data_IF_164099114217
#
_entry.id   IF_164099114217
#
_cell.length_a   1.000
_cell.length_b   1.000
_cell.length_c   1.000
_cell.angle_alpha   90.00
_cell.angle_beta   90.00
_cell.angle_gamma   90.00
#
_symmetry.space_group_name_H-M   'P 1'
#
loop_
_entity.id
_entity.type
_entity.pdbx_description
1 polymer ?
#
# COMPACT_ATOMS: atom_id res chain seq x y z
N UNK A 1 57.80 -32.63 -32.82
CA UNK A 1 57.31 -31.06 -31.97
C UNK A 1 55.97 -30.68 -32.42
N UNK A 2 55.17 -30.61 -31.12
CA UNK A 2 54.03 -29.99 -31.35
C UNK A 2 52.89 -30.12 -32.02
N UNK A 3 51.95 -31.36 -31.35
CA UNK A 3 50.35 -31.44 -31.89
C UNK A 3 49.56 -30.47 -31.07
N UNK A 4 48.76 -29.55 -31.35
CA UNK A 4 48.01 -28.28 -30.58
C UNK A 4 46.84 -29.06 -30.93
N UNK A 5 46.60 -29.89 -29.39
CA UNK A 5 45.00 -30.08 -29.47
C UNK A 5 44.20 -29.15 -29.03
N UNK A 6 43.42 -28.81 -30.43
CA UNK A 6 42.40 -27.86 -29.60
C UNK A 6 41.00 -28.54 -29.08
N UNK A 7 40.89 -28.15 -27.83
CA UNK A 7 39.74 -28.30 -26.84
C UNK A 7 38.32 -27.50 -27.29
N UNK A 8 37.36 -28.23 -28.49
CA UNK A 8 35.98 -27.45 -28.60
C UNK A 8 35.34 -27.79 -27.09
N UNK A 9 34.76 -26.72 -26.57
CA UNK A 9 34.13 -26.51 -25.91
C UNK A 9 32.70 -26.34 -26.46
N UNK A 10 32.11 -27.87 -26.70
CA UNK A 10 30.18 -27.79 -26.71
C UNK A 10 29.99 -27.00 -25.57
N UNK A 11 29.30 -25.90 -25.58
CA UNK A 11 28.20 -25.15 -24.60
C UNK A 11 26.89 -26.02 -25.17
N UNK A 12 26.28 -26.41 -24.90
CA UNK A 12 25.00 -26.92 -25.35
C UNK A 12 23.94 -25.58 -24.75
N UNK A 13 23.24 -25.51 -25.86
CA UNK A 13 21.98 -24.64 -26.17
C UNK A 13 21.04 -25.62 -24.65
N UNK A 14 20.74 -24.73 -23.71
CA UNK A 14 19.65 -24.59 -23.15
C UNK A 14 18.41 -23.54 -23.72
N UNK A 15 17.34 -24.21 -24.55
CA UNK A 15 16.09 -23.24 -25.27
C UNK A 15 15.68 -22.56 -23.84
N UNK A 16 15.40 -21.39 -23.75
CA UNK A 16 14.79 -20.57 -23.16
C UNK A 16 12.95 -20.01 -24.45
N UNK A 17 12.54 -21.52 -24.49
CA UNK A 17 10.96 -21.27 -25.30
C UNK A 17 10.26 -20.63 -24.18
N UNK A 18 9.82 -19.04 -23.61
CA UNK A 18 8.93 -18.72 -23.23
C UNK A 18 7.72 -18.54 -23.52
N UNK A 19 7.33 -19.72 -23.53
CA UNK A 19 5.32 -19.64 -24.05
C UNK A 19 4.58 -19.14 -23.14
N UNK A 20 4.53 -17.98 -23.84
CA UNK A 20 3.57 -16.81 -22.92
C UNK A 20 2.50 -17.64 -23.54
N UNK A 21 1.76 -18.12 -21.78
CA UNK A 21 0.05 -18.93 -21.77
C UNK A 21 -0.29 -17.84 -21.31
N UNK A 22 -1.52 -17.16 -22.10
CA UNK A 22 -2.26 -16.61 -21.51
C UNK A 22 -3.09 -17.25 -21.09
N UNK A 23 -2.81 -17.32 -19.33
CA UNK A 23 -3.84 -17.33 -18.67
C UNK A 23 -5.38 -16.62 -18.54
N UNK A 24 -6.75 -16.83 -19.03
CA UNK A 24 -7.49 -15.85 -19.06
C UNK A 24 -7.97 -15.80 -17.57
N UNK A 25 -7.83 -14.46 -17.16
CA UNK A 25 -7.90 -13.80 -15.78
C UNK A 25 -9.75 -14.03 -16.12
N UNK A 26 -10.19 -14.64 -15.98
CA UNK A 26 -11.78 -14.76 -15.45
C UNK A 26 -12.37 -15.45 -14.63
N UNK A 27 -11.91 -16.13 -13.66
CA UNK A 27 -12.34 -16.16 -12.54
C UNK A 27 -11.50 -16.08 -10.82
N UNK A 28 -11.72 -14.89 -10.53
CA UNK A 28 -11.72 -14.30 -9.12
C UNK A 28 -12.39 -13.19 -8.82
N UNK A 29 -13.79 -12.90 -9.35
CA UNK A 29 -14.44 -11.79 -9.42
C UNK A 29 -15.29 -11.93 -7.45
N UNK A 30 -15.34 -13.38 -7.17
CA UNK A 30 -16.43 -13.52 -5.86
C UNK A 30 -15.67 -12.81 -4.74
N UNK A 31 -14.24 -12.45 -4.34
CA UNK A 31 -13.32 -12.15 -3.10
C UNK A 31 -13.58 -11.11 -3.25
N UNK A 32 -13.84 -10.32 -3.87
CA UNK A 32 -13.86 -8.76 -3.82
C UNK A 32 -14.58 -7.89 -2.95
N UNK A 33 -16.24 -9.16 -2.39
CA UNK A 33 -17.06 -8.26 -2.10
C UNK A 33 -16.53 -8.14 -0.53
N UNK A 34 -15.67 -8.83 0.02
CA UNK A 34 -15.19 -8.42 1.28
C UNK A 34 -14.13 -7.53 1.93
N UNK A 35 -13.49 -7.10 1.24
CA UNK A 35 -12.39 -6.23 0.65
C UNK A 35 -12.93 -5.10 1.01
N UNK A 36 -13.90 -4.74 0.99
CA UNK A 36 -14.85 -3.20 0.82
C UNK A 36 -15.25 -2.19 1.50
N UNK A 37 -15.12 -2.93 2.90
CA UNK A 37 -15.96 -2.71 3.81
C UNK A 37 -15.03 -1.44 4.48
N UNK A 38 -13.66 -1.77 3.99
CA UNK A 38 -13.23 -0.71 5.08
C UNK A 38 -13.07 0.49 3.91
N UNK A 39 -13.06 1.02 2.43
CA UNK A 39 -13.05 1.54 1.75
C UNK A 39 -14.63 2.07 1.47
N UNK A 40 -15.32 1.65 1.86
CA UNK A 40 -16.78 2.08 1.66
C UNK A 40 -17.21 3.03 3.15
N UNK A 41 -16.55 2.33 4.25
CA UNK A 41 -16.58 3.39 5.20
C UNK A 41 -16.05 4.85 5.22
N UNK A 42 -15.09 4.86 4.55
CA UNK A 42 -13.85 6.11 4.38
C UNK A 42 -14.81 7.10 3.68
N UNK A 43 -15.27 6.84 2.43
CA UNK A 43 -15.92 7.52 1.36
C UNK A 43 -17.28 8.02 1.92
N UNK A 44 -17.45 6.79 2.88
CA UNK A 44 -19.21 7.40 3.22
C UNK A 44 -19.60 8.08 4.72
N UNK A 45 -18.51 8.05 5.19
CA UNK A 45 -18.34 8.77 6.90
C UNK A 45 -18.43 10.33 7.29
N UNK A 46 -18.43 10.49 5.33
CA UNK A 46 -18.50 12.36 5.57
C UNK A 46 -19.72 12.53 4.87
N UNK A 47 -21.03 11.77 4.28
CA UNK A 47 -21.88 12.04 4.08
C UNK A 47 -23.03 12.07 5.42
N UNK A 48 -22.95 11.06 6.04
CA UNK A 48 -23.97 11.66 7.29
C UNK A 48 -23.92 12.42 8.15
N UNK A 49 -23.15 13.33 8.38
CA UNK A 49 -22.55 13.95 9.32
C UNK A 49 -23.77 15.37 9.33
N UNK A 50 -24.46 15.48 8.79
CA UNK A 50 -25.79 16.34 7.98
C UNK A 50 -27.11 16.11 8.28
N UNK A 51 -27.30 14.84 9.02
CA UNK A 51 -28.73 14.49 9.46
C UNK A 51 -29.40 14.49 10.48
N UNK A 52 -28.69 14.76 11.46
CA UNK A 52 -28.92 14.92 12.91
C UNK A 52 -28.96 16.02 13.26
N UNK A 53 -29.99 16.85 12.77
CA UNK A 53 -30.44 18.12 13.72
C UNK A 53 -31.61 18.71 13.37
N UNK A 54 -32.66 17.62 13.42
CA UNK A 54 -34.26 17.72 14.18
C UNK A 54 -34.75 17.07 14.94
N UNK A 55 -34.57 18.13 16.20
CA UNK A 55 -35.91 17.69 17.38
C UNK A 55 -35.93 18.62 18.28
N UNK A 56 -36.79 19.39 17.58
CA UNK A 56 -37.55 20.72 17.76
C UNK A 56 -38.65 20.16 19.20
N UNK A 57 -38.27 20.46 20.15
CA UNK A 57 -39.44 20.89 21.10
C UNK A 57 -38.94 21.73 22.55
N UNK A 58 -39.29 22.78 22.72
CA UNK A 58 -39.58 23.78 23.90
C UNK A 58 -38.51 24.98 23.05
N UNK A 59 -39.26 25.49 22.26
CA UNK A 59 -38.81 27.38 21.99
C UNK A 59 -40.15 27.83 21.95
N UNK A 60 -40.97 27.93 23.06
CA UNK A 60 -41.84 29.37 23.46
C UNK A 60 -41.44 30.72 24.35
N UNK A 61 -40.86 30.08 25.61
CA UNK A 61 -40.56 30.30 27.01
C UNK A 61 -39.75 31.67 27.04
N UNK A 62 -38.80 31.80 26.04
CA UNK A 62 -37.58 32.49 25.59
C UNK A 62 -37.35 33.41 25.11
N UNK A 63 -38.37 34.62 24.56
CA UNK A 63 -38.49 35.82 23.81
C UNK A 63 -38.12 36.85 24.10
N UNK A 64 -37.79 37.05 25.71
CA UNK A 64 -37.87 38.13 26.64
C UNK A 64 -36.36 39.06 26.69
N UNK A 65 -35.26 38.36 25.84
CA UNK A 65 -34.39 39.13 26.18
C UNK A 65 -33.28 38.92 24.58
N UNK A 66 -33.95 38.91 23.80
CA UNK A 66 -33.46 39.61 22.17
C UNK A 66 -33.00 40.73 22.21
N UNK A 67 -32.14 41.45 22.79
CA UNK A 67 -31.60 42.61 22.61
C UNK A 67 -30.25 42.35 22.20
N UNK A 68 -29.95 41.05 21.79
CA UNK A 68 -28.51 40.82 21.13
C UNK A 68 -28.32 41.22 19.80
N UNK A 69 -27.52 42.53 19.43
CA UNK A 69 -27.16 42.79 18.59
C UNK A 69 -27.14 42.17 17.42
N UNK A 70 -27.71 42.37 15.80
CA UNK A 70 -27.21 41.61 14.35
C UNK A 70 -25.81 41.20 15.03
N UNK A 71 -24.76 42.23 14.70
CA UNK A 71 -23.12 42.09 14.73
C UNK A 71 -22.94 41.23 15.48
N UNK A 72 -23.00 40.65 16.62
CA UNK A 72 -22.74 39.73 17.54
C UNK A 72 -23.05 38.33 17.13
N UNK A 73 -24.39 37.99 16.18
CA UNK A 73 -24.53 37.06 16.00
C UNK A 73 -23.24 36.64 14.71
N UNK A 74 -23.13 37.38 13.63
CA UNK A 74 -22.21 37.10 12.66
C UNK A 74 -21.19 36.89 12.86
N UNK A 75 -20.53 37.67 13.92
CA UNK A 75 -18.90 37.73 14.74
C UNK A 75 -18.69 36.38 15.06
N UNK A 76 -20.06 35.89 15.99
CA UNK A 76 -19.51 34.46 16.75
C UNK A 76 -19.71 33.22 15.58
N UNK A 77 -20.67 33.78 13.98
CA UNK A 77 -20.46 32.70 13.41
C UNK A 77 -19.33 32.48 12.07
N UNK A 78 -19.13 33.98 12.34
CA UNK A 78 -17.13 33.81 11.44
C UNK A 78 -16.42 33.09 12.62
N UNK A 79 -16.42 33.11 13.37
CA UNK A 79 -15.11 32.94 14.60
C UNK A 79 -15.63 31.11 14.69
N UNK A 80 -16.53 30.73 14.81
CA UNK A 80 -17.34 29.35 14.46
C UNK A 80 -16.66 28.66 13.27
N UNK A 81 -16.75 29.28 12.08
CA UNK A 81 -17.05 28.42 10.82
C UNK A 81 -15.09 28.59 10.74
N UNK A 82 -14.49 29.87 10.82
CA UNK A 82 -12.93 29.35 11.37
C UNK A 82 -12.47 28.60 11.87
N UNK A 83 -12.77 28.44 12.99
CA UNK A 83 -12.00 27.62 13.96
C UNK A 83 -12.43 26.02 13.41
N UNK A 84 -13.31 26.12 12.78
CA UNK A 84 -13.80 24.86 12.22
C UNK A 84 -12.99 24.81 11.14
N UNK A 85 -12.86 25.20 10.29
CA UNK A 85 -11.81 24.94 9.22
C UNK A 85 -10.35 25.04 9.48
N UNK A 86 -10.27 25.55 10.22
CA UNK A 86 -8.63 25.57 10.97
C UNK A 86 -8.53 24.17 11.35
N UNK A 87 -9.25 23.97 12.24
CA UNK A 87 -9.18 22.49 12.81
C UNK A 87 -9.49 21.25 12.14
N UNK A 88 -9.88 21.57 11.09
CA UNK A 88 -10.03 19.82 9.76
C UNK A 88 -8.77 20.34 9.06
N UNK A 89 -7.73 21.60 8.48
CA UNK A 89 -6.94 21.24 7.90
C UNK A 89 -5.55 20.91 8.86
N UNK A 90 -5.31 21.25 10.14
CA UNK A 90 -4.63 20.94 11.10
C UNK A 90 -4.74 19.42 11.13
N UNK A 91 -5.87 18.80 11.16
CA UNK A 91 -5.64 17.69 11.35
C UNK A 91 -5.36 16.64 10.44
N UNK A 92 -5.92 17.14 8.88
CA UNK A 92 -4.97 16.55 7.38
C UNK A 92 -3.73 16.82 7.29
N UNK A 93 -3.05 17.88 8.17
CA UNK A 93 -1.91 18.41 8.05
C UNK A 93 -0.50 17.17 8.68
N UNK A 94 -1.38 17.04 9.83
CA UNK A 94 -1.26 16.63 10.64
C UNK A 94 -0.82 14.97 10.37
N UNK A 95 -1.92 14.35 9.62
CA UNK A 95 -1.95 12.88 9.01
C UNK A 95 -1.08 13.07 7.72
N UNK A 96 -0.72 14.05 6.73
CA UNK A 96 0.35 13.92 5.42
C UNK A 96 1.57 14.03 6.43
N UNK A 97 1.71 14.49 7.31
CA UNK A 97 2.71 14.72 8.06
C UNK A 97 3.65 13.48 8.30
N UNK A 98 2.50 12.85 9.31
CA UNK A 98 2.64 11.21 9.41
C UNK A 98 2.92 10.23 8.29
N UNK A 99 2.11 10.21 7.44
CA UNK A 99 2.16 9.47 6.16
C UNK A 99 3.32 9.66 5.61
N UNK A 100 4.06 11.12 5.38
CA UNK A 100 5.56 11.40 4.81
C UNK A 100 6.53 10.29 5.60
N UNK A 101 6.30 10.82 6.62
CA UNK A 101 7.69 10.37 8.08
C UNK A 101 7.17 8.52 7.42
N UNK A 102 6.53 7.82 7.46
CA UNK A 102 6.00 6.75 7.17
C UNK A 102 6.68 6.32 5.64
N UNK A 103 6.83 7.05 4.43
CA UNK A 103 7.17 6.91 3.01
C UNK A 103 8.99 7.16 3.36
N UNK A 104 8.90 7.89 3.92
CA UNK A 104 10.58 7.80 4.29
C UNK A 104 11.51 6.84 4.84
N UNK A 105 10.57 6.10 6.20
CA UNK A 105 10.87 4.73 6.59
C UNK A 105 10.81 3.43 6.00
N UNK A 106 10.29 3.72 4.36
CA UNK A 106 9.80 2.51 3.56
C UNK A 106 11.51 2.18 3.07
N UNK A 107 11.84 0.98 3.43
CA UNK A 107 13.35 0.83 2.64
C UNK A 107 13.57 0.34 1.33
N UNK A 108 12.55 -0.53 0.86
CA UNK A 108 12.69 -1.27 -0.37
C UNK A 108 12.04 -0.19 -1.42
N UNK A 109 11.45 0.35 -1.31
CA UNK A 109 11.05 1.38 -2.45
C UNK A 109 11.87 2.43 -3.06
N UNK A 110 12.26 2.65 -4.15
CA UNK A 110 12.81 3.30 -5.01
C UNK A 110 13.18 4.66 -4.49
N UNK A 111 14.07 5.43 -4.52
CA UNK A 111 14.03 6.87 -3.98
C UNK A 111 13.36 7.69 -5.27
N UNK A 112 13.31 7.15 -5.93
CA UNK A 112 12.81 8.29 -7.47
C UNK A 112 11.18 7.87 -6.81
N UNK A 113 10.52 7.01 -6.47
CA UNK A 113 9.38 6.38 -5.83
C UNK A 113 8.61 7.59 -4.91
N UNK A 114 9.51 7.27 -3.96
CA UNK A 114 9.63 7.79 -2.43
C UNK A 114 10.05 9.12 -2.65
N UNK A 115 10.44 10.15 -3.66
CA UNK A 115 10.72 11.57 -4.00
C UNK A 115 9.02 12.14 -4.79
N UNK A 116 8.90 11.19 -5.62
CA UNK A 116 7.72 11.49 -6.37
C UNK A 116 6.20 11.58 -5.23
N UNK A 117 6.46 11.05 -4.09
CA UNK A 117 4.92 10.74 -3.19
C UNK A 117 5.36 11.59 -2.64
N UNK A 118 6.62 12.09 -1.56
CA UNK A 118 7.03 13.43 -1.08
C UNK A 118 6.72 14.62 -1.30
N UNK A 119 6.46 14.66 -2.86
CA UNK A 119 6.60 15.93 -3.48
C UNK A 119 5.08 16.17 -3.56
N UNK A 120 4.27 15.10 -3.42
CA UNK A 120 2.89 15.03 -3.81
C UNK A 120 2.36 15.73 -2.48
N UNK A 121 2.72 14.74 -1.09
CA UNK A 121 2.82 15.34 0.01
C UNK A 121 2.78 16.74 0.47
N UNK A 122 4.01 16.93 -0.01
CA UNK A 122 4.70 18.78 0.42
C UNK A 122 3.96 19.50 -0.58
N UNK A 123 3.22 19.28 -1.46
CA UNK A 123 2.17 20.30 -2.07
C UNK A 123 1.08 20.01 -1.88
N UNK A 124 0.13 18.99 -1.12
CA UNK A 124 -0.96 19.51 -0.47
C UNK A 124 -0.61 20.20 1.01
N UNK A 125 0.18 19.79 1.73
CA UNK A 125 0.82 20.43 2.90
C UNK A 125 0.86 22.15 2.62
N UNK A 126 1.10 22.55 1.67
CA UNK A 126 1.40 24.00 1.31
C UNK A 126 0.58 24.50 1.02
N UNK A 127 -0.63 23.88 0.26
CA UNK A 127 -1.69 24.17 -0.04
C UNK A 127 -3.06 24.34 0.72
N UNK A 128 -2.91 23.29 1.91
CA UNK A 128 -3.67 23.30 2.72
C UNK A 128 -3.23 24.40 3.83
N UNK A 129 -1.89 24.62 3.99
CA UNK A 129 -1.43 25.66 4.84
C UNK A 129 -1.61 27.22 3.88
N UNK A 130 -1.41 27.57 2.54
CA UNK A 130 -2.37 28.75 1.96
C UNK A 130 -3.87 29.04 2.38
N UNK A 131 -4.74 27.74 2.53
CA UNK A 131 -5.63 28.22 2.99
C UNK A 131 -6.41 27.96 4.43
N UNK A 132 -5.40 27.85 4.66
CA UNK A 132 -5.69 28.18 6.79
C UNK A 132 -5.22 29.46 6.30
N UNK A 133 -4.34 30.16 5.90
CA UNK A 133 -3.61 32.20 5.95
C UNK A 133 -5.26 32.21 5.18
N UNK A 134 -5.78 32.02 4.55
CA UNK A 134 -7.30 32.98 3.63
C UNK A 134 -8.11 32.76 4.74
N UNK A 135 -8.78 31.92 5.21
CA UNK A 135 -9.67 31.40 6.00
C UNK A 135 -9.31 32.19 7.57
N UNK A 136 -8.55 32.31 8.45
CA UNK A 136 -7.80 33.08 8.84
C UNK A 136 -8.33 34.51 8.51
N UNK A 137 -7.79 35.40 7.22
CA UNK A 137 -7.71 36.47 6.93
C UNK A 137 -9.15 37.05 6.45
N UNK A 138 -9.55 35.85 6.25
CA UNK A 138 -11.65 36.41 5.82
C UNK A 138 -12.01 37.80 6.20
N UNK A 139 -12.44 38.21 6.36
CA UNK A 139 -13.41 39.16 6.87
C UNK A 139 -14.94 39.51 6.38
N UNK A 140 -15.08 38.91 4.85
CA UNK A 140 -16.54 38.41 4.57
C UNK A 140 -17.34 37.02 4.88
N UNK A 141 -18.44 36.89 5.38
CA UNK A 141 -18.89 35.55 5.88
C UNK A 141 -18.95 34.37 4.54
N UNK A 142 -19.60 34.78 3.33
CA UNK A 142 -20.01 34.61 2.16
C UNK A 142 -18.35 33.88 1.38
N UNK A 143 -17.07 35.01 1.47
CA UNK A 143 -16.05 34.92 1.29
C UNK A 143 -15.17 33.21 1.96
N UNK A 144 -15.72 33.28 3.33
CA UNK A 144 -15.03 32.44 4.36
C UNK A 144 -15.95 30.81 4.46
N UNK A 145 -17.48 30.92 4.33
CA UNK A 145 -18.08 29.85 3.60
C UNK A 145 -17.39 29.08 1.98
N UNK A 146 -17.30 29.89 1.45
CA UNK A 146 -16.06 29.40 -0.48
C UNK A 146 -15.29 28.77 0.36
N UNK A 147 -14.45 29.19 0.98
CA UNK A 147 -13.29 29.02 1.21
C UNK A 147 -12.97 27.42 2.84
N UNK A 148 -13.98 28.07 3.48
CA UNK A 148 -14.35 26.30 4.12
C UNK A 148 -14.86 24.95 3.12
N UNK A 149 -15.92 25.42 2.27
CA UNK A 149 -15.91 24.37 1.26
C UNK A 149 -15.06 23.90 0.98
N UNK A 150 -13.59 24.56 0.09
CA UNK A 150 -13.06 24.43 -0.65
C UNK A 150 -12.27 23.36 0.17
N UNK A 151 -11.83 23.14 1.35
CA UNK A 151 -11.57 22.21 2.37
C UNK A 151 -11.94 20.64 1.47
N UNK A 152 -12.86 20.52 1.45
CA UNK A 152 -13.58 19.55 0.71
C UNK A 152 -13.06 19.21 -0.60
N UNK A 153 -12.31 20.05 -1.67
CA UNK A 153 -11.86 19.50 -2.45
C UNK A 153 -10.41 19.24 -2.01
N UNK A 154 -9.60 19.46 -1.21
CA UNK A 154 -8.42 19.24 -0.97
C UNK A 154 -8.66 17.62 -0.11
N UNK A 155 -9.74 17.25 0.16
CA UNK A 155 -9.98 16.27 0.55
C UNK A 155 -9.79 14.67 0.11
N UNK A 156 -9.82 15.41 -1.72
CA UNK A 156 -10.13 14.40 -2.33
C UNK A 156 -8.57 13.91 -2.82
N UNK A 157 -7.81 14.51 -2.78
CA UNK A 157 -5.85 14.61 -3.37
C UNK A 157 -5.63 14.20 -1.65
N UNK A 158 -6.03 14.38 -0.68
CA UNK A 158 -5.75 13.69 0.72
C UNK A 158 -5.96 12.18 0.42
N UNK A 159 -7.46 11.26 0.34
CA UNK A 159 -7.84 10.56 0.60
C UNK A 159 -6.99 9.66 -1.12
N UNK A 160 -6.39 10.13 -1.36
CA UNK A 160 -5.79 9.48 -2.57
C UNK A 160 -4.52 8.80 -2.08
N UNK A 161 -3.77 9.67 -1.29
CA UNK A 161 -2.37 9.62 -0.65
C UNK A 161 -2.27 8.69 0.15
N UNK A 162 -3.76 8.51 1.01
CA UNK A 162 -3.86 7.92 2.21
C UNK A 162 -3.37 6.09 1.89
N UNK A 163 -4.12 5.75 0.80
CA UNK A 163 -4.04 4.10 0.77
C UNK A 163 -3.09 3.95 -0.41
N UNK A 164 -2.63 4.64 -0.67
CA UNK A 164 -1.29 4.71 -1.77
C UNK A 164 0.07 4.44 -1.27
N UNK A 165 0.13 5.07 -0.08
CA UNK A 165 1.59 4.99 0.99
C UNK A 165 0.82 3.39 2.06
N UNK A 166 -0.02 3.13 2.17
CA UNK A 166 -0.38 1.80 2.89
C UNK A 166 -0.17 0.71 2.34
N UNK A 167 -0.49 0.92 1.02
CA UNK A 167 -0.10 -0.58 0.03
C UNK A 167 1.68 -0.65 -0.19
N UNK A 168 2.16 0.57 -0.17
CA UNK A 168 3.38 0.79 -0.22
C UNK A 168 4.15 0.29 0.89
N UNK A 169 3.61 0.73 1.84
CA UNK A 169 4.04 0.07 3.18
C UNK A 169 4.17 -1.19 3.30
N UNK A 170 2.32 -1.96 2.96
CA UNK A 170 2.75 -3.28 3.05
C UNK A 170 3.34 -3.90 2.52
N UNK A 171 3.92 -3.39 0.68
CA UNK A 171 4.51 -3.97 0.04
C UNK A 171 6.07 -4.30 0.47
N UNK A 172 6.28 -3.05 0.77
CA UNK A 172 7.81 -2.47 1.59
C UNK A 172 8.22 -3.44 2.89
N UNK A 173 6.95 -4.05 3.52
CA UNK A 173 7.19 -4.93 4.57
C UNK A 173 7.43 -6.11 4.24
N UNK A 174 6.92 -7.00 2.79
CA UNK A 174 7.08 -8.18 1.90
C UNK A 174 8.78 -8.30 1.57
N UNK A 175 9.41 -7.37 1.71
CA UNK A 175 10.82 -7.13 0.83
C UNK A 175 11.71 -8.00 1.70
N UNK A 176 11.43 -7.48 3.31
CA UNK A 176 12.42 -8.39 4.10
C UNK A 176 12.17 -9.93 3.88
N UNK A 177 10.66 -10.29 4.24
CA UNK A 177 10.46 -11.28 3.67
C UNK A 177 11.34 -12.45 2.77
N UNK A 178 11.21 -11.50 1.58
CA UNK A 178 11.81 -12.11 0.37
C UNK A 178 13.18 -12.75 -0.06
N UNK A 179 13.70 -11.41 0.99
CA UNK A 179 14.91 -11.26 1.13
C UNK A 179 15.40 -12.46 2.09
N UNK A 180 14.33 -12.65 2.85
CA UNK A 180 14.91 -13.55 4.04
C UNK A 180 14.33 -14.86 3.31
N UNK A 181 13.40 -15.06 2.64
CA UNK A 181 13.44 -16.50 2.13
C UNK A 181 14.72 -16.91 0.86
N UNK A 182 15.23 -15.87 0.09
CA UNK A 182 16.32 -15.76 -0.65
C UNK A 182 17.45 -16.71 0.27
N UNK A 183 17.87 -15.87 1.44
CA UNK A 183 18.99 -16.65 1.99
C UNK A 183 18.68 -17.96 2.85
N UNK A 184 17.42 -18.00 3.01
CA UNK A 184 16.84 -19.21 3.24
C UNK A 184 17.30 -20.38 2.23
N UNK A 185 16.78 -19.86 1.26
CA UNK A 185 16.75 -20.92 0.01
C UNK A 185 18.02 -21.39 -0.72
N UNK A 186 18.98 -20.44 -0.57
CA UNK A 186 20.39 -20.74 -0.49
C UNK A 186 21.51 -21.50 0.38
N UNK A 187 20.56 -21.75 1.80
CA UNK A 187 21.15 -22.47 2.75
C UNK A 187 20.58 -23.96 2.73
N UNK A 188 19.29 -23.82 2.24
CA UNK A 188 19.17 -24.87 1.96
C UNK A 188 19.60 -26.16 0.99
N UNK A 189 19.70 -25.04 -0.01
CA UNK A 189 20.58 -25.85 -1.21
C UNK A 189 21.92 -26.59 -0.79
N UNK A 190 22.47 -25.75 -0.14
CA UNK A 190 23.82 -26.60 0.50
C UNK A 190 23.90 -27.61 1.17
N UNK A 191 22.50 -27.73 2.33
CA UNK A 191 21.85 -28.79 3.45
C UNK A 191 21.58 -29.82 2.39
N UNK A 192 20.71 -29.90 1.00
CA UNK A 192 20.34 -30.85 0.15
C UNK A 192 21.25 -31.68 -0.55
N UNK A 193 22.70 -30.57 -1.02
CA UNK A 193 24.02 -31.24 -1.30
C UNK A 193 24.70 -31.88 -0.87
N UNK A 194 24.52 -31.98 0.55
CA UNK A 194 25.16 -32.54 1.52
C UNK A 194 24.02 -33.78 1.78
N UNK A 195 23.15 -33.68 1.78
CA UNK A 195 22.29 -34.93 2.12
C UNK A 195 22.19 -35.96 0.99
N UNK A 196 22.63 -35.15 -0.54
CA UNK A 196 22.66 -35.86 -1.85
C UNK A 196 24.18 -36.74 -1.59
N UNK A 197 25.13 -36.00 -0.91
CA UNK A 197 26.33 -36.76 -0.68
C UNK A 197 26.57 -38.06 0.06
N UNK A 198 25.68 -37.85 1.28
CA UNK A 198 25.49 -38.89 2.02
C UNK A 198 24.68 -40.11 1.50
N UNK A 199 24.17 -40.23 0.10
CA UNK A 199 23.70 -41.05 -0.40
C UNK A 199 22.07 -40.83 0.28
N UNK A 200 21.30 -40.12 0.47
CA UNK A 200 19.88 -39.79 0.10
C UNK A 200 19.32 -39.63 -1.25
N UNK A 201 18.20 -40.18 -1.57
CA UNK A 201 17.19 -39.41 -2.99
C UNK A 201 16.72 -37.89 -2.21
N UNK A 202 17.67 -37.04 -2.88
CA UNK A 202 17.21 -35.59 -2.88
C UNK A 202 16.08 -34.92 -3.93
N UNK A 203 15.71 -36.27 -4.80
CA UNK A 203 14.61 -35.42 -6.16
C UNK A 203 13.50 -34.90 -5.26
N UNK A 204 12.68 -35.18 -4.95
CA UNK A 204 11.82 -34.45 -3.92
C UNK A 204 11.96 -32.92 -3.65
N UNK A 205 13.42 -33.16 -2.81
CA UNK A 205 13.58 -31.82 -1.97
C UNK A 205 14.02 -30.83 -3.32
N UNK A 206 15.08 -31.23 -4.43
CA UNK A 206 15.22 -30.83 -5.30
C UNK A 206 14.27 -29.65 -6.42
N UNK A 207 12.78 -30.48 -6.45
CA UNK A 207 11.66 -29.94 -7.11
C UNK A 207 11.03 -28.94 -6.16
N UNK A 208 10.99 -29.30 -5.00
CA UNK A 208 10.22 -27.89 -4.27
C UNK A 208 11.41 -27.05 -3.94
N UNK A 209 12.35 -27.21 -3.73
CA UNK A 209 13.42 -25.92 -4.15
C UNK A 209 13.01 -24.90 -4.96
N UNK A 210 13.14 -25.81 -6.35
CA UNK A 210 12.84 -24.90 -7.38
C UNK A 210 11.49 -24.26 -7.40
N UNK A 211 10.51 -24.81 -7.06
CA UNK A 211 9.35 -24.72 -6.54
C UNK A 211 9.14 -23.33 -5.52
N UNK A 212 9.43 -23.13 -4.79
CA UNK A 212 10.05 -22.37 -3.53
C UNK A 212 10.71 -20.63 -4.54
N UNK A 213 11.96 -21.07 -5.41
CA UNK A 213 12.83 -20.08 -5.93
C UNK A 213 11.87 -19.53 -6.92
N UNK A 214 11.03 -20.44 -7.69
CA UNK A 214 10.19 -19.83 -8.42
C UNK A 214 8.62 -18.82 -8.05
N UNK A 215 8.72 -19.21 -6.92
CA UNK A 215 7.50 -18.54 -5.96
C UNK A 215 7.63 -17.30 -5.28
N UNK A 216 9.37 -17.02 -4.66
CA UNK A 216 9.76 -15.94 -4.14
C UNK A 216 9.96 -15.32 -5.69
N UNK A 217 10.44 -15.29 -7.04
CA UNK A 217 10.13 -14.81 -8.15
C UNK A 217 9.19 -13.97 -8.43
N UNK A 218 8.23 -14.93 -8.51
CA UNK A 218 6.96 -14.35 -8.85
C UNK A 218 6.45 -13.29 -7.69
N UNK A 219 6.85 -13.46 -6.39
CA UNK A 219 6.07 -12.71 -5.36
C UNK A 219 6.54 -11.49 -5.44
N UNK A 220 8.47 -11.37 -5.75
CA UNK A 220 9.09 -10.02 -6.12
C UNK A 220 8.37 -9.26 -7.68
N UNK A 221 7.74 -10.58 -8.80
CA UNK A 221 7.14 -9.54 -9.54
C UNK A 221 5.99 -8.97 -9.33
N UNK A 222 5.06 -9.51 -8.77
CA UNK A 222 3.96 -8.79 -8.27
C UNK A 222 3.87 -8.04 -7.28
N UNK A 223 4.93 -7.62 -6.38
CA UNK A 223 4.75 -6.65 -5.48
C UNK A 223 5.59 -5.51 -6.34
N UNK A 224 6.46 -5.67 -7.40
CA UNK A 224 6.69 -4.40 -8.40
C UNK A 224 5.74 -4.24 -9.25
N UNK A 225 5.40 -4.75 -9.99
CA UNK A 225 3.94 -4.50 -10.44
C UNK A 225 3.11 -3.63 -9.58
N UNK A 226 2.56 -4.52 -8.42
CA UNK A 226 1.29 -3.29 -7.63
C UNK A 226 2.14 -1.84 -7.35
N UNK A 227 3.48 -1.62 -7.27
CA UNK A 227 4.26 -0.53 -6.85
C UNK A 227 4.10 0.46 -8.07
N UNK A 228 4.17 -0.24 -9.14
CA UNK A 228 3.68 0.59 -10.42
C UNK A 228 2.43 1.28 -10.66
N UNK A 229 1.31 0.11 -10.47
CA UNK A 229 0.51 0.09 -10.61
C UNK A 229 0.17 1.98 -9.32
N UNK A 230 0.38 2.16 -8.09
CA UNK A 230 0.35 3.09 -6.94
C UNK A 230 0.99 4.42 -7.43
N UNK A 231 2.22 4.11 -8.02
CA UNK A 231 2.94 5.14 -7.71
C UNK A 231 2.50 6.57 -8.97
N UNK A 232 2.08 6.09 -10.33
CA UNK A 232 1.69 7.76 -10.80
C UNK A 232 0.48 8.01 -10.45
N UNK A 233 -0.29 7.11 -9.61
CA UNK A 233 -1.10 8.02 -9.45
C UNK A 233 -1.70 9.12 -8.53
N UNK A 234 -2.36 10.30 -9.37
CA UNK A 234 -2.50 11.69 -9.06
C UNK A 234 -4.09 11.80 -8.57
N UNK A 235 -4.09 13.01 -8.03
CA UNK A 235 -5.17 13.41 -7.32
C UNK A 235 -6.29 13.63 -8.76
N UNK A 236 -7.94 12.95 -8.38
CA UNK A 236 -8.64 13.40 -9.42
C UNK A 236 -9.31 14.48 -9.95
N UNK A 237 -8.83 15.52 -9.22
CA UNK A 237 -9.11 17.24 -8.99
C UNK A 237 -10.64 17.44 -9.42
N UNK A 238 -11.26 16.94 -9.43
CA UNK A 238 -13.09 16.57 -9.49
C UNK A 238 -13.45 15.94 -10.64
N UNK A 239 -12.52 15.32 -11.28
CA UNK A 239 -12.96 14.52 -12.67
C UNK A 239 -13.06 13.27 -11.80
N UNK A 240 -14.26 12.42 -12.39
CA UNK A 240 -15.15 11.39 -12.13
C UNK A 240 -14.13 9.66 -12.77
N UNK A 241 -14.06 10.18 -14.37
CA UNK A 241 -12.90 8.94 -15.10
C UNK A 241 -11.59 8.99 -14.39
N UNK A 242 -10.89 9.97 -13.58
CA UNK A 242 -9.92 10.11 -13.19
C UNK A 242 -10.09 9.18 -11.60
N UNK A 243 -10.86 9.40 -11.08
CA UNK A 243 -11.29 9.23 -9.71
C UNK A 243 -11.38 7.20 -9.68
N UNK A 244 -12.35 6.91 -11.13
CA UNK A 244 -12.57 5.65 -11.20
C UNK A 244 -11.36 4.88 -11.65
N UNK A 245 -10.74 5.77 -12.49
CA UNK A 245 -9.28 5.44 -12.56
C UNK A 245 -7.98 4.53 -11.79
N UNK A 246 -7.98 6.01 -10.79
CA UNK A 246 -7.26 5.66 -9.40
C UNK A 246 -7.81 4.69 -8.61
N UNK A 247 -9.42 4.48 -8.13
CA UNK A 247 -9.72 3.24 -7.65
C UNK A 247 -9.83 2.06 -8.00
N UNK A 248 -9.11 2.03 -9.84
CA UNK A 248 -9.69 0.80 -10.34
C UNK A 248 -8.07 0.11 -10.04
N UNK A 249 -7.28 1.33 -10.22
CA UNK A 249 -5.51 1.07 -9.74
C UNK A 249 -5.12 0.59 -8.52
N UNK A 250 -5.42 0.93 -7.06
CA UNK A 250 -5.33 0.76 -5.96
C UNK A 250 -6.05 -0.66 -5.87
N UNK A 251 -7.55 -1.23 -6.59
CA UNK A 251 -7.73 -2.11 -6.18
C UNK A 251 -7.01 -3.28 -6.93
N UNK A 252 -6.52 -3.10 -8.09
CA UNK A 252 -5.60 -3.78 -9.34
C UNK A 252 -4.05 -4.30 -8.39
N UNK A 253 -3.75 -3.06 -7.68
CA UNK A 253 -2.43 -3.09 -6.90
C UNK A 253 -2.58 -4.28 -5.51
N UNK A 254 -4.10 -3.85 -5.30
CA UNK A 254 -3.99 -4.78 -4.02
C UNK A 254 -4.21 -6.27 -4.34
N UNK A 255 -4.75 -6.64 -5.27
CA UNK A 255 -4.86 -7.84 -5.95
C UNK A 255 -3.65 -8.69 -6.26
N UNK A 256 -2.26 -7.68 -6.91
CA UNK A 256 -1.02 -7.95 -7.28
C UNK A 256 -0.43 -8.72 -5.88
N UNK A 257 -0.84 -7.71 -4.80
CA UNK A 257 0.00 -7.61 -3.68
C UNK A 257 -0.73 -9.31 -3.01
N UNK A 258 -2.07 -9.32 -3.23
CA UNK A 258 -2.48 -10.47 -2.82
C UNK A 258 -1.87 -11.82 -2.71
N UNK A 259 -1.91 -11.52 -4.43
CA UNK A 259 -0.73 -13.39 -5.26
C UNK A 259 0.60 -13.23 -4.52
N UNK A 260 1.02 -11.92 -4.01
CA UNK A 260 2.53 -11.84 -3.80
C UNK A 260 2.87 -12.93 -2.00
N UNK A 261 1.41 -12.36 -1.45
CA UNK A 261 2.00 -13.06 -0.07
C UNK A 261 1.24 -14.63 -0.04
N UNK A 262 0.57 -14.60 -1.08
CA UNK A 262 0.09 -16.20 -1.69
C UNK A 262 0.99 -16.80 -1.76
N UNK A 263 1.85 -16.30 -2.37
CA UNK A 263 3.04 -17.05 -3.54
C UNK A 263 4.29 -17.14 -1.65
N UNK A 264 4.61 -15.95 -1.22
CA UNK A 264 5.34 -15.93 -0.16
C UNK A 264 4.85 -17.38 0.91
N UNK A 265 3.74 -17.62 0.99
CA UNK A 265 3.22 -18.56 2.16
C UNK A 265 3.44 -20.13 1.33
N UNK A 266 3.14 -19.78 0.39
CA UNK A 266 3.35 -20.88 -0.37
C UNK A 266 4.78 -21.42 -0.19
N UNK A 267 5.32 -20.82 -0.66
CA UNK A 267 7.23 -20.88 -0.45
C UNK A 267 7.91 -21.27 1.25
N UNK A 268 7.34 -20.48 2.09
CA UNK A 268 7.46 -20.92 3.37
C UNK A 268 6.95 -22.15 4.05
N UNK A 269 5.42 -22.71 3.70
CA UNK A 269 5.61 -24.31 3.72
C UNK A 269 6.02 -25.28 2.97
N UNK A 270 6.66 -25.12 1.44
CA UNK A 270 7.61 -25.90 1.12
C UNK A 270 9.17 -25.81 1.59
N UNK A 271 9.34 -25.31 1.84
CA UNK A 271 11.01 -24.76 3.14
C UNK A 271 10.92 -25.31 4.36
N UNK A 272 9.55 -25.57 4.99
CA UNK A 272 8.90 -26.26 6.42
C UNK A 272 9.19 -27.70 6.10
N UNK A 273 8.42 -28.08 4.60
CA UNK A 273 8.41 -29.69 4.32
C UNK A 273 9.97 -30.00 3.81
N UNK A 274 11.07 -29.36 3.50
CA UNK A 274 12.43 -29.24 3.28
C UNK A 274 13.06 -29.58 4.30
N UNK A 275 12.87 -29.10 4.96
CA UNK A 275 13.36 -28.73 6.51
C UNK A 275 13.42 -29.84 7.39
N UNK A 276 12.08 -30.17 7.59
CA UNK A 276 11.46 -31.46 7.94
C UNK A 276 12.09 -32.97 7.20
N UNK A 277 11.82 -32.74 6.15
CA UNK A 277 12.80 -34.01 5.70
C UNK A 277 14.13 -33.94 5.53
N UNK A 278 15.04 -33.56 5.63
CA UNK A 278 16.14 -32.98 6.05
C UNK A 278 16.56 -33.39 7.50
N UNK A 279 15.70 -33.22 8.44
CA UNK A 279 15.86 -33.37 9.60
C UNK A 279 15.76 -34.87 9.86
N UNK A 280 14.41 -35.54 9.29
CA UNK A 280 14.42 -36.95 9.44
C UNK A 280 15.80 -37.66 8.67
N UNK A 281 16.41 -37.26 7.97
CA UNK A 281 17.48 -37.79 7.89
C UNK A 281 18.68 -37.61 8.32
N UNK A 282 18.69 -37.08 9.43
CA UNK A 282 19.79 -36.40 10.16
C UNK A 282 20.90 -35.93 9.68
N UNK A 283 20.42 -35.15 8.49
CA UNK A 283 21.29 -33.93 8.01
C UNK A 283 21.68 -32.57 9.01
N UNK A 284 22.02 -32.08 8.83
CA UNK A 284 22.42 -31.07 10.09
C UNK A 284 21.86 -29.23 8.47
N UNK A 285 20.84 -29.23 9.59
CA UNK A 285 20.39 -27.75 8.78
C UNK A 285 20.72 -26.90 9.39
N UNK A 286 21.88 -26.09 8.18
CA UNK A 286 22.05 -25.27 8.82
C UNK A 286 21.25 -23.65 8.08
N UNK A 287 20.12 -23.60 7.59
CA UNK A 287 19.03 -22.96 7.16
C UNK A 287 18.50 -22.31 8.25
N UNK A 288 18.56 -20.97 9.24
CA UNK A 288 18.30 -20.10 9.75
C UNK A 288 16.56 -20.41 9.62
N UNK A 289 16.19 -21.08 9.47
CA UNK A 289 14.36 -20.74 10.00
C UNK A 289 14.11 -20.12 11.33
N UNK A 290 13.92 -18.81 11.18
CA UNK A 290 13.12 -17.77 12.42
C UNK A 290 12.09 -17.60 11.84
N UNK A 291 11.76 -18.86 11.45
CA UNK A 291 10.21 -18.95 10.72
C UNK A 291 9.09 -18.76 12.24
N UNK A 292 9.38 -18.83 12.99
CA UNK A 292 8.37 -18.93 14.55
C UNK A 292 8.31 -17.47 15.27
N UNK A 293 8.85 -16.82 14.45
CA UNK A 293 8.20 -15.12 14.93
C UNK A 293 7.90 -13.97 13.68
N UNK A 294 6.65 -14.08 13.22
CA UNK A 294 5.82 -12.82 13.19
C UNK A 294 4.64 -13.02 12.60
#
# INVERSE_FOLDING_TARGET
MNKKISTAIVSTIIGTLALTQFVSAEESNTSLKNGFGFFNKFFHQNENAQKDTHKNESRDDNRKNATSSPRNNTDTRMALLKARGVKEIDSRITALNKLSAKIQGLINITPTNKTALLSGIQTQVNSLTALKNKINADTDVAILKTDVESITKSFRTFALEIPKANILAKIDSHFVDLTMLTSITAALSTDIQTAKTSGKDVAVLLTKLSETDAKIADANLQSNAAIALVTPLIPDVGSSTLLLANKQALLDSYAKYKIAIEDIRIAKKDIKDIVKQLREWNTVVTAKTNTDSR
#
